data_IF_268681445572
#
_entry.id   IF_268681445572
#
_cell.length_a   1.000
_cell.length_b   1.000
_cell.length_c   1.000
_cell.angle_alpha   90.00
_cell.angle_beta   90.00
_cell.angle_gamma   90.00
#
_symmetry.space_group_name_H-M   'P 1'
#
loop_
_entity.id
_entity.type
_entity.pdbx_description
1 polymer ?
#
# COMPACT_ATOMS: atom_id res chain seq x y z
N UNK A 1 -72.44 -27.83 2.12
CA UNK A 1 -71.00 -26.94 2.57
C UNK A 1 -69.71 -27.63 2.05
N UNK A 2 -69.31 -27.04 1.38
CA UNK A 2 -68.34 -27.08 0.47
C UNK A 2 -66.60 -26.38 1.23
N UNK A 3 -66.08 -27.39 1.77
CA UNK A 3 -64.54 -26.92 2.22
C UNK A 3 -63.87 -26.92 0.94
N UNK A 4 -63.35 -25.90 1.09
CA UNK A 4 -61.91 -25.38 -0.08
C UNK A 4 -60.94 -25.55 0.98
N UNK A 5 -60.17 -26.52 0.77
CA UNK A 5 -58.49 -26.64 1.19
C UNK A 5 -57.59 -25.19 0.41
N UNK A 6 -56.91 -24.83 1.18
CA UNK A 6 -55.90 -23.53 0.85
C UNK A 6 -54.94 -24.63 0.76
N UNK A 7 -54.63 -24.68 -0.28
CA UNK A 7 -53.01 -25.02 -0.77
C UNK A 7 -51.92 -23.92 -0.68
N UNK A 8 -50.66 -24.16 0.36
CA UNK A 8 -49.93 -22.94 0.90
C UNK A 8 -48.05 -23.58 -0.16
N UNK A 9 -48.39 -23.00 -1.46
CA UNK A 9 -47.02 -22.88 -2.03
C UNK A 9 -45.78 -22.01 -0.84
N UNK A 10 -44.96 -23.28 -0.36
CA UNK A 10 -43.74 -22.48 -0.04
C UNK A 10 -43.09 -22.11 -0.50
N UNK A 11 -42.86 -21.16 -1.35
CA UNK A 11 -41.38 -20.81 -2.17
C UNK A 11 -40.38 -20.64 -1.47
N UNK A 12 -39.61 -21.77 -1.40
CA UNK A 12 -38.30 -21.79 -1.03
C UNK A 12 -36.83 -20.94 -1.95
N UNK A 13 -36.86 -19.77 -1.29
CA UNK A 13 -35.96 -19.23 -2.07
C UNK A 13 -34.37 -19.70 -1.76
N UNK A 14 -33.83 -19.89 -2.49
CA UNK A 14 -32.45 -20.81 -2.12
C UNK A 14 -31.41 -19.66 -3.11
N UNK A 15 -31.31 -18.65 -1.85
CA UNK A 15 -30.20 -17.36 -2.10
C UNK A 15 -28.85 -18.28 -2.83
N UNK A 16 -28.23 -18.88 -3.88
CA UNK A 16 -27.58 -19.47 -4.40
C UNK A 16 -26.47 -17.81 -3.87
N UNK A 17 -25.83 -17.87 -3.16
CA UNK A 17 -24.34 -16.83 -2.73
C UNK A 17 -23.89 -16.82 -4.05
N UNK A 18 -23.55 -16.37 -4.85
CA UNK A 18 -23.09 -16.53 -5.79
C UNK A 18 -21.04 -16.23 -5.40
N UNK A 19 -20.43 -17.42 -5.57
CA UNK A 19 -18.96 -17.46 -5.00
C UNK A 19 -18.60 -16.19 -5.94
N UNK A 20 -17.79 -15.71 -5.64
CA UNK A 20 -17.04 -14.51 -6.47
C UNK A 20 -15.80 -14.86 -7.10
N UNK A 21 -15.85 -15.37 -8.09
CA UNK A 21 -15.18 -16.28 -9.17
C UNK A 21 -13.60 -15.07 -9.20
N UNK A 22 -12.84 -15.85 -8.98
CA UNK A 22 -11.72 -14.60 -9.47
C UNK A 22 -11.38 -14.34 -11.07
N UNK A 23 -11.35 -13.37 -11.70
CA UNK A 23 -11.63 -13.06 -13.37
C UNK A 23 -9.96 -12.09 -13.78
N UNK A 24 -9.32 -13.27 -14.94
CA UNK A 24 -8.21 -12.26 -15.17
C UNK A 24 -9.39 -11.35 -15.82
N UNK A 25 -8.71 -10.35 -15.30
CA UNK A 25 -8.20 -8.47 -16.21
C UNK A 25 -7.79 -8.70 -17.70
N UNK A 26 -8.25 -8.04 -18.70
CA UNK A 26 -7.49 -7.47 -19.85
C UNK A 26 -6.66 -6.17 -18.97
N UNK A 27 -5.20 -6.70 -19.76
CA UNK A 27 -4.68 -5.47 -19.43
C UNK A 27 -5.29 -3.95 -20.50
N UNK A 28 -4.94 -2.63 -20.16
CA UNK A 28 -5.23 -1.81 -21.12
C UNK A 28 -4.58 -1.77 -22.42
N UNK A 29 -4.52 -1.77 -23.46
CA UNK A 29 -3.60 -1.52 -24.88
C UNK A 29 -2.61 -1.20 -24.26
N UNK A 30 -1.44 -1.07 -24.96
CA UNK A 30 0.06 -0.38 -25.16
C UNK A 30 0.22 -0.87 -23.75
N UNK A 31 0.20 -1.74 -22.33
CA UNK A 31 0.77 -1.91 -21.43
C UNK A 31 1.71 -2.65 -21.37
N UNK A 32 1.73 -3.64 -22.64
CA UNK A 32 3.15 -4.42 -23.27
C UNK A 32 4.06 -3.57 -23.75
N UNK A 33 4.06 -2.71 -23.75
CA UNK A 33 5.00 -1.64 -24.14
C UNK A 33 5.46 -0.95 -23.11
N UNK A 34 4.84 -0.81 -21.68
CA UNK A 34 5.83 -0.52 -20.30
C UNK A 34 7.33 -0.95 -20.29
N UNK A 35 8.38 0.34 -20.46
CA UNK A 35 9.63 -0.60 -19.97
C UNK A 35 9.97 -0.89 -18.62
N UNK A 36 10.90 -1.45 -18.33
CA UNK A 36 11.04 -2.02 -16.64
C UNK A 36 11.92 -0.47 -16.17
N UNK A 37 10.93 -0.54 -14.94
CA UNK A 37 11.04 0.33 -13.94
C UNK A 37 9.41 1.60 -14.04
N UNK A 38 9.01 1.15 -15.61
CA UNK A 38 7.44 1.69 -15.77
C UNK A 38 6.07 1.91 -14.86
N UNK A 39 6.39 0.61 -13.92
CA UNK A 39 5.21 0.34 -13.39
C UNK A 39 5.86 0.33 -11.72
N UNK A 40 4.93 0.57 -11.09
CA UNK A 40 4.92 0.72 -9.70
C UNK A 40 5.76 -0.66 -8.94
N UNK A 41 5.00 -1.29 -9.46
CA UNK A 41 5.54 -3.01 -9.18
C UNK A 41 6.61 -3.26 -9.50
N UNK A 42 7.56 -2.53 -10.18
CA UNK A 42 9.18 -2.86 -11.01
C UNK A 42 10.06 -2.20 -9.72
N UNK A 43 9.20 -1.28 -8.56
CA UNK A 43 10.17 -0.96 -7.50
C UNK A 43 10.15 -1.99 -6.30
N UNK A 44 9.29 -2.83 -6.13
CA UNK A 44 9.43 -3.88 -4.85
C UNK A 44 10.86 -4.65 -5.13
N UNK A 45 11.69 -4.99 -4.00
CA UNK A 45 12.75 -5.43 -4.26
C UNK A 45 12.31 -6.53 -3.27
N UNK A 46 13.72 -8.07 -3.37
CA UNK A 46 13.53 -9.27 -2.71
C UNK A 46 13.78 -8.79 -0.92
N UNK A 47 12.88 -9.34 -0.20
CA UNK A 47 13.44 -9.55 0.98
C UNK A 47 14.12 -10.32 1.44
N UNK A 48 15.24 -10.36 2.59
CA UNK A 48 15.85 -11.53 3.34
C UNK A 48 14.83 -12.28 4.21
N UNK A 49 15.25 -13.56 4.59
CA UNK A 49 15.20 -14.23 5.42
C UNK A 49 15.40 -13.91 7.05
N UNK A 50 14.36 -13.23 7.97
CA UNK A 50 14.85 -13.09 9.10
C UNK A 50 15.43 -14.08 10.21
N UNK A 51 17.14 -14.05 10.15
CA UNK A 51 17.21 -15.18 11.17
C UNK A 51 16.98 -16.78 10.60
N UNK A 52 16.40 -17.24 11.53
CA UNK A 52 15.50 -18.91 11.14
C UNK A 52 13.86 -19.08 11.10
N UNK A 53 13.51 -17.76 10.32
CA UNK A 53 12.21 -17.61 10.04
C UNK A 53 11.55 -18.40 8.88
N UNK A 54 12.25 -19.08 7.75
CA UNK A 54 11.72 -19.81 6.88
C UNK A 54 11.34 -20.93 7.72
N UNK A 55 10.23 -21.41 7.15
CA UNK A 55 9.45 -22.95 7.03
C UNK A 55 8.88 -23.21 5.80
N UNK A 56 9.32 -24.74 5.21
CA UNK A 56 8.53 -25.28 4.58
C UNK A 56 7.88 -26.33 5.03
N UNK A 57 7.46 -26.65 6.25
CA UNK A 57 6.39 -27.28 6.99
C UNK A 57 5.13 -26.10 6.70
N UNK A 58 4.18 -27.04 5.61
CA UNK A 58 3.05 -26.46 5.99
C UNK A 58 2.39 -26.52 6.90
N UNK A 59 2.03 -25.62 7.56
CA UNK A 59 0.81 -25.30 9.13
C UNK A 59 -0.04 -26.14 8.85
N UNK A 60 -0.10 -27.70 8.35
CA UNK A 60 -1.11 -28.66 8.65
C UNK A 60 -1.97 -28.44 7.04
N UNK A 61 -2.16 -27.58 6.13
CA UNK A 61 -2.87 -27.04 4.83
C UNK A 61 -2.25 -27.47 3.74
N UNK A 62 -2.98 -28.26 3.12
CA UNK A 62 -2.45 -28.54 1.56
C UNK A 62 -2.02 -27.09 0.63
N UNK A 63 -2.38 -25.99 1.21
CA UNK A 63 -2.39 -24.86 0.67
C UNK A 63 -1.50 -24.17 0.67
N UNK A 64 -1.32 -24.39 2.11
CA UNK A 64 -0.07 -23.44 2.90
C UNK A 64 1.35 -22.91 2.44
N UNK A 65 2.12 -22.12 2.03
CA UNK A 65 3.03 -22.20 1.35
C UNK A 65 4.38 -21.69 2.00
N UNK A 66 5.04 -22.66 2.07
CA UNK A 66 6.62 -22.08 2.73
C UNK A 66 6.98 -20.55 3.05
N UNK A 67 7.23 -20.28 3.78
CA UNK A 67 7.33 -18.17 4.20
C UNK A 67 8.38 -18.46 5.12
N UNK A 68 8.72 -16.87 5.50
CA UNK A 68 9.09 -16.65 6.72
C UNK A 68 7.80 -16.29 7.83
N UNK A 69 8.10 -16.76 8.90
CA UNK A 69 7.13 -17.08 9.42
C UNK A 69 7.32 -15.52 10.67
N UNK A 70 8.65 -14.82 10.67
CA UNK A 70 8.77 -14.20 11.20
C UNK A 70 9.09 -12.57 10.71
N UNK A 71 8.43 -12.77 9.20
CA UNK A 71 8.45 -11.40 8.37
C UNK A 71 6.72 -11.13 8.41
N UNK A 72 6.80 -9.51 8.97
CA UNK A 72 5.08 -9.34 9.31
C UNK A 72 5.32 -9.76 10.55
N UNK A 73 3.76 -10.44 10.48
CA UNK A 73 3.26 -10.95 11.88
C UNK A 73 2.60 -12.35 11.40
N UNK A 74 3.12 -13.81 12.45
CA UNK A 74 2.08 -14.52 12.44
C UNK A 74 2.17 -15.29 14.15
N UNK A 75 1.31 -15.62 14.70
CA UNK A 75 1.28 -16.05 15.59
C UNK A 75 0.29 -17.55 15.87
N UNK A 76 0.43 -18.51 16.43
CA UNK A 76 -0.60 -19.56 16.77
C UNK A 76 -1.67 -19.13 17.04
N UNK A 77 -2.18 -19.94 16.06
CA UNK A 77 -4.13 -20.28 16.73
C UNK A 77 -4.98 -18.36 16.18
N UNK A 78 -3.76 -17.87 15.39
CA UNK A 78 -4.94 -16.23 14.66
C UNK A 78 -4.24 -16.23 13.44
N UNK A 79 -5.41 -15.71 12.52
CA UNK A 79 -5.01 -15.09 11.39
C UNK A 79 -4.81 -13.65 11.65
N UNK A 80 -4.35 -13.13 10.95
CA UNK A 80 -3.92 -11.80 10.50
C UNK A 80 -4.45 -10.78 9.11
N UNK A 81 -5.10 -10.22 8.77
CA UNK A 81 -5.32 -9.31 8.15
C UNK A 81 -5.76 -7.90 8.09
N UNK A 82 -4.81 -7.06 7.13
CA UNK A 82 -4.85 -5.50 7.26
C UNK A 82 -3.77 -4.72 8.00
N UNK A 83 -4.04 -3.24 8.78
CA UNK A 83 -3.12 -2.84 9.35
C UNK A 83 -1.62 -2.35 8.40
N UNK A 84 -1.46 -1.25 9.00
CA UNK A 84 -0.18 -0.18 8.97
C UNK A 84 0.76 -0.25 10.42
N UNK A 85 2.12 -0.54 9.66
CA UNK A 85 3.38 -0.35 9.80
C UNK A 85 3.21 1.58 10.63
N UNK A 86 4.30 1.45 11.63
CA UNK A 86 4.17 3.18 11.91
C UNK A 86 5.43 3.08 12.50
N UNK A 87 6.68 4.18 12.21
CA UNK A 87 7.55 4.28 13.28
C UNK A 87 7.57 4.91 14.43
N UNK A 88 7.48 4.97 15.50
CA UNK A 88 7.34 5.98 16.59
C UNK A 88 8.36 5.91 17.58
N UNK A 89 9.11 7.24 17.62
CA UNK A 89 10.69 6.72 18.30
C UNK A 89 11.89 5.87 17.98
N UNK A 90 11.94 4.88 18.39
CA UNK A 90 12.98 3.96 18.41
C UNK A 90 11.87 2.64 17.68
N UNK A 91 10.75 2.25 17.56
CA UNK A 91 10.13 1.09 17.68
C UNK A 91 8.73 0.94 16.49
N UNK A 92 8.47 0.17 16.04
CA UNK A 92 8.04 0.13 14.99
C UNK A 92 6.45 -0.68 15.23
N UNK A 93 5.74 0.18 15.39
CA UNK A 93 3.73 -0.24 15.57
C UNK A 93 3.07 -0.70 14.42
N UNK A 94 2.49 -1.80 14.71
CA UNK A 94 1.49 -2.17 13.58
C UNK A 94 0.39 -2.62 14.65
N UNK A 95 -0.69 -2.67 13.78
CA UNK A 95 -2.34 -2.07 14.13
C UNK A 95 -2.75 -3.31 13.08
N UNK A 96 -3.29 -4.07 13.65
CA UNK A 96 -3.49 -5.08 12.32
C UNK A 96 -4.93 -5.68 13.08
N UNK A 97 -6.32 -6.33 12.28
CA UNK A 97 -6.94 -6.97 12.40
C UNK A 97 -6.77 -8.28 13.06
N UNK A 98 -6.65 -8.99 13.72
CA UNK A 98 -6.53 -10.85 13.94
C UNK A 98 -7.31 -11.45 14.41
N UNK A 99 -7.93 -12.30 14.34
CA UNK A 99 -9.00 -13.63 14.94
C UNK A 99 -8.81 -15.12 14.97
N UNK A 100 -9.28 -15.53 16.15
CA UNK A 100 -8.96 -17.40 16.13
C UNK A 100 -8.87 -18.25 15.33
N UNK A 101 -8.12 -18.64 14.55
CA UNK A 101 -8.49 -19.77 13.83
C UNK A 101 -9.31 -20.98 14.79
N UNK A 102 -10.71 -21.18 14.01
CA UNK A 102 -11.48 -21.76 14.38
C UNK A 102 -11.83 -23.10 13.09
N UNK A 103 -12.16 -24.23 13.45
CA UNK A 103 -12.44 -25.03 12.57
C UNK A 103 -14.21 -24.98 12.62
N UNK A 104 -15.11 -24.75 11.40
CA UNK A 104 -14.44 -25.26 10.57
C UNK A 104 -14.54 -23.80 9.52
N UNK A 105 -14.03 -22.58 10.21
CA UNK A 105 -14.38 -21.06 9.05
C UNK A 105 -12.92 -20.74 8.67
N UNK A 106 -12.25 -20.61 9.28
CA UNK A 106 -11.04 -20.49 8.72
C UNK A 106 -10.80 -18.69 9.19
N UNK A 107 -10.09 -18.27 7.23
CA UNK A 107 -10.34 -16.63 7.08
C UNK A 107 -11.93 -16.54 7.31
N UNK A 108 -12.85 -17.04 7.08
CA UNK A 108 -14.15 -16.77 7.20
C UNK A 108 -14.88 -16.50 8.31
N UNK A 109 -13.81 -16.50 9.38
CA UNK A 109 -14.30 -16.07 10.62
C UNK A 109 -13.91 -14.87 11.10
N UNK A 110 -13.33 -13.88 9.84
CA UNK A 110 -13.12 -12.82 10.06
C UNK A 110 -13.71 -11.34 10.96
N UNK A 111 -15.46 -12.14 10.67
CA UNK A 111 -16.53 -10.97 11.45
C UNK A 111 -16.07 -11.34 13.47
N UNK A 112 -15.25 -12.19 13.47
CA UNK A 112 -15.01 -11.82 15.35
C UNK A 112 -13.37 -11.62 15.35
N UNK A 113 -13.28 -10.72 14.63
CA UNK A 113 -11.51 -10.10 14.70
C UNK A 113 -12.20 -8.87 15.31
N UNK A 114 -10.78 -8.76 15.81
CA UNK A 114 -10.12 -7.93 17.30
C UNK A 114 -9.32 -7.01 16.78
N UNK A 115 -9.02 -5.36 16.33
CA UNK A 115 -7.94 -5.05 16.74
C UNK A 115 -6.42 -5.17 17.73
N UNK A 116 -5.51 -5.80 16.94
CA UNK A 116 -4.15 -6.16 18.17
C UNK A 116 -2.77 -4.61 17.89
N UNK A 117 -2.22 -4.07 18.57
CA UNK A 117 -1.44 -3.68 18.49
C UNK A 117 -0.34 -4.40 18.80
N UNK A 118 0.87 -4.41 18.22
CA UNK A 118 1.99 -4.99 17.77
C UNK A 118 3.16 -4.24 18.07
N UNK A 119 4.63 -4.45 18.67
CA UNK A 119 5.88 -3.91 18.55
C UNK A 119 6.75 -4.38 18.00
N UNK A 120 7.53 -3.98 17.71
CA UNK A 120 9.20 -4.57 17.02
C UNK A 120 10.19 -3.42 16.97
N UNK A 121 11.45 -3.82 17.00
CA UNK A 121 12.43 -2.96 17.05
C UNK A 121 13.00 -2.71 15.29
N UNK A 122 12.40 -3.62 14.50
CA UNK A 122 12.38 -3.51 13.08
C UNK A 122 11.48 -3.56 12.73
N UNK A 123 11.21 -3.04 10.84
CA UNK A 123 10.44 -2.61 10.19
C UNK A 123 9.83 -3.89 9.64
N UNK A 124 10.40 -4.87 9.48
CA UNK A 124 9.58 -6.11 8.60
C UNK A 124 9.71 -6.89 9.21
N UNK A 125 9.53 -7.38 10.77
CA UNK A 125 8.63 -8.27 10.99
C UNK A 125 9.14 -8.40 12.78
N UNK A 126 8.84 -9.86 12.68
CA UNK A 126 8.78 -9.96 14.15
C UNK A 126 8.51 -9.55 15.65
N UNK A 127 6.87 -9.03 15.09
CA UNK A 127 6.21 -8.08 15.75
C UNK A 127 5.34 -8.81 17.15
N UNK A 128 5.53 -8.70 17.99
CA UNK A 128 4.77 -8.85 19.17
C UNK A 128 3.95 -8.24 19.83
N UNK A 129 2.25 -8.97 19.88
CA UNK A 129 1.55 -7.91 20.38
C UNK A 129 1.27 -8.30 22.05
N UNK A 130 1.02 -6.38 22.15
CA UNK A 130 1.27 -6.06 23.32
C UNK A 130 -0.15 -5.50 23.93
N UNK A 131 -0.69 -5.19 23.07
CA UNK A 131 -2.46 -5.12 23.26
C UNK A 131 -3.28 -5.30 22.52
N UNK A 132 -4.72 -5.15 22.64
CA UNK A 132 -5.91 -5.65 22.04
C UNK A 132 -6.63 -4.10 22.30
N UNK A 133 -7.20 -3.63 21.59
CA UNK A 133 -8.06 -2.13 21.89
C UNK A 133 -9.58 -2.88 21.64
N UNK A 134 -9.67 -3.97 20.70
CA UNK A 134 -11.44 -4.60 21.15
C UNK A 134 -11.31 -4.89 19.40
N UNK A 135 -12.87 -5.11 19.38
CA UNK A 135 -13.52 -5.45 18.19
C UNK A 135 -13.31 -4.48 17.23
N UNK A 136 -12.92 -4.93 15.33
CA UNK A 136 -12.85 -4.25 14.55
C UNK A 136 -12.16 -4.84 13.40
N UNK A 137 -12.39 -4.58 12.27
CA UNK A 137 -11.46 -5.36 10.92
C UNK A 137 -11.05 -3.96 10.30
N UNK A 138 -9.94 -4.53 9.62
CA UNK A 138 -9.08 -3.66 8.73
C UNK A 138 -8.31 -2.48 9.10
N UNK A 139 -7.75 -2.50 10.21
CA UNK A 139 -7.47 -1.03 10.83
C UNK A 139 -6.58 -0.67 9.96
N UNK A 140 -6.50 1.08 10.20
CA UNK A 140 -5.44 1.68 10.23
C UNK A 140 -5.20 2.81 11.15
N UNK A 141 -3.57 2.90 11.50
CA UNK A 141 -3.32 4.11 12.76
C UNK A 141 -3.08 5.46 11.35
N UNK A 142 -3.83 6.86 12.34
CA UNK A 142 -3.06 8.18 11.72
C UNK A 142 -3.10 8.88 12.70
N UNK A 143 -2.32 9.83 12.31
CA UNK A 143 -2.30 11.61 13.27
C UNK A 143 -3.28 12.18 13.34
N UNK A 144 -3.52 13.10 14.30
CA UNK A 144 -4.83 14.11 14.59
C UNK A 144 -3.83 15.37 14.42
N UNK A 145 -4.32 16.45 14.23
CA UNK A 145 -3.59 17.76 14.13
C UNK A 145 -3.31 18.15 15.33
N UNK A 146 -3.93 17.98 16.68
CA UNK A 146 -3.23 17.96 17.75
C UNK A 146 -2.44 17.27 18.61
N UNK A 147 -1.70 15.83 17.55
CA UNK A 147 -1.14 14.91 17.75
C UNK A 147 -1.74 14.04 18.20
N UNK A 148 -2.73 13.84 19.08
CA UNK A 148 -3.47 12.50 19.35
C UNK A 148 -3.29 11.56 18.15
N UNK A 149 -3.72 10.16 18.95
CA UNK A 149 -3.72 9.22 17.26
C UNK A 149 -5.14 8.45 17.41
N UNK A 150 -5.24 8.38 16.21
CA UNK A 150 -6.57 7.59 15.93
C UNK A 150 -6.37 5.95 14.92
N UNK A 151 -6.86 5.03 15.54
CA UNK A 151 -7.03 3.58 14.78
C UNK A 151 -8.30 3.83 13.96
N UNK A 152 -8.43 4.08 12.56
CA UNK A 152 -9.66 3.67 11.50
C UNK A 152 -10.06 2.08 12.26
N UNK A 153 -11.11 1.68 11.67
CA UNK A 153 -11.56 0.13 11.64
C UNK A 153 -12.97 0.02 10.71
N UNK A 154 -13.05 -0.54 10.28
CA UNK A 154 -14.97 -1.17 10.30
C UNK A 154 -15.47 -1.95 11.24
N UNK A 155 -16.55 -1.63 12.35
CA UNK A 155 -17.33 -2.74 13.14
C UNK A 155 -17.69 -4.04 11.88
N UNK A 156 -17.97 -4.99 12.68
CA UNK A 156 -17.87 -6.28 11.79
C UNK A 156 -19.44 -6.64 11.85
N UNK A 157 -20.62 -5.67 12.54
CA UNK A 157 -22.08 -5.28 11.74
C UNK A 157 -22.50 -5.11 10.59
N UNK A 158 -23.28 -5.79 9.91
CA UNK A 158 -24.53 -5.24 8.95
C UNK A 158 -25.45 -4.05 8.91
N UNK A 159 -25.45 -2.96 8.51
CA UNK A 159 -24.03 -2.61 7.74
C UNK A 159 -22.78 -2.11 8.36
N UNK A 160 -21.84 -2.60 7.73
CA UNK A 160 -20.53 -2.24 8.18
C UNK A 160 -20.76 -0.92 8.09
N UNK A 161 -19.66 -0.37 9.40
CA UNK A 161 -19.92 1.40 9.83
C UNK A 161 -17.80 1.61 10.29
N UNK A 162 -17.73 2.92 9.28
CA UNK A 162 -16.70 3.31 9.78
C UNK A 162 -16.75 3.75 11.57
N UNK A 163 -15.30 3.10 12.56
CA UNK A 163 -15.16 3.20 13.97
C UNK A 163 -13.65 3.69 13.88
N UNK A 164 -13.25 4.47 14.98
CA UNK A 164 -11.97 4.81 15.62
C UNK A 164 -11.65 4.40 17.03
N UNK A 165 -10.68 3.95 17.06
CA UNK A 165 -10.17 3.80 18.61
C UNK A 165 -9.72 5.35 18.52
N UNK A 166 -9.41 6.12 19.67
CA UNK A 166 -8.71 7.35 19.85
C UNK A 166 -8.11 7.13 21.27
N UNK A 167 -7.01 8.09 20.98
CA UNK A 167 -6.16 7.83 22.35
C UNK A 167 -4.92 8.96 22.33
N UNK A 168 -4.82 9.83 23.14
CA UNK A 168 -3.97 10.92 23.55
C UNK A 168 -2.38 9.98 23.14
N UNK A 169 -1.86 9.14 23.71
CA UNK A 169 -0.63 8.24 23.60
C UNK A 169 -1.03 7.49 23.07
N UNK A 170 -0.09 6.60 21.93
CA UNK A 170 -0.04 5.44 21.32
C UNK A 170 -0.08 4.17 21.81
N UNK A 171 0.17 4.21 22.94
CA UNK A 171 -0.31 2.95 24.66
C UNK A 171 -1.83 2.76 24.99
N UNK A 172 -2.51 4.11 24.71
CA UNK A 172 -3.86 4.13 25.14
C UNK A 172 -3.58 4.92 25.97
N UNK A 173 -5.06 5.01 27.11
CA UNK A 173 -6.40 4.36 26.45
C UNK A 173 -7.14 4.76 25.50
N UNK A 174 -7.57 3.63 24.74
CA UNK A 174 -8.17 4.16 23.79
C UNK A 174 -10.32 3.95 23.73
N UNK A 175 -10.48 5.36 23.29
CA UNK A 175 -12.06 5.73 23.29
C UNK A 175 -12.74 5.09 22.19
N UNK A 176 -13.27 4.28 22.11
CA UNK A 176 -14.21 3.40 20.83
C UNK A 176 -15.21 4.24 20.54
N UNK A 177 -15.61 5.08 19.32
CA UNK A 177 -16.10 5.84 18.72
C UNK A 177 -16.65 6.08 17.26
N UNK A 178 -18.13 6.23 16.88
CA UNK A 178 -18.52 6.14 15.28
C UNK A 178 -17.45 7.53 14.60
N UNK A 179 -16.83 7.12 13.66
CA UNK A 179 -16.28 7.99 12.84
C UNK A 179 -17.59 8.79 12.16
N UNK A 180 -17.50 10.22 12.38
CA UNK A 180 -18.12 10.92 11.21
C UNK A 180 -17.93 11.72 10.20
N UNK A 181 -18.97 11.11 9.29
CA UNK A 181 -19.06 10.71 8.00
C UNK A 181 -20.00 12.40 7.51
N UNK A 182 -19.77 13.40 7.00
CA UNK A 182 -20.59 14.50 6.21
C UNK A 182 -20.59 14.33 4.46
N UNK A 183 -21.96 14.16 4.31
CA UNK A 183 -21.78 14.19 2.89
C UNK A 183 -21.57 15.45 1.79
N UNK A 184 -21.96 16.65 2.56
CA UNK A 184 -21.88 17.84 2.10
C UNK A 184 -22.98 18.21 1.22
N UNK A 185 -24.11 17.56 1.59
CA UNK A 185 -25.25 17.78 0.42
C UNK A 185 -24.85 16.53 -1.29
N UNK A 186 -24.17 15.90 -0.76
CA UNK A 186 -23.50 14.64 -2.32
C UNK A 186 -24.36 13.74 -1.84
N UNK A 187 -24.37 12.97 -2.76
CA UNK A 187 -24.80 11.50 -2.58
C UNK A 187 -24.05 10.53 -2.08
N UNK A 188 -24.39 10.07 -1.20
CA UNK A 188 -23.65 8.44 -0.99
C UNK A 188 -23.27 7.39 -1.74
N UNK A 189 -22.18 7.33 -2.03
CA UNK A 189 -21.37 5.76 -3.07
C UNK A 189 -21.43 4.90 -1.78
N UNK A 190 -21.87 3.75 -2.92
CA UNK A 190 -21.33 2.32 -2.32
C UNK A 190 -20.18 2.14 -1.70
N UNK A 191 -20.32 1.84 -0.70
CA UNK A 191 -18.81 1.22 -0.19
C UNK A 191 -18.31 2.34 0.69
N UNK A 192 -18.90 3.21 1.23
CA UNK A 192 -18.52 3.88 2.25
C UNK A 192 -17.62 3.18 3.25
N UNK A 193 -16.54 2.25 3.11
CA UNK A 193 -16.01 1.59 4.08
C UNK A 193 -14.65 1.33 3.49
N UNK A 194 -13.70 1.01 4.45
CA UNK A 194 -12.30 0.13 4.02
C UNK A 194 -11.54 1.67 3.78
N UNK A 195 -11.42 2.93 4.24
CA UNK A 195 -10.60 3.99 4.37
C UNK A 195 -9.43 4.10 4.47
N UNK A 196 -8.51 4.78 4.16
CA UNK A 196 -7.23 4.62 4.20
C UNK A 196 -7.29 6.82 4.53
N UNK A 197 -5.62 6.89 5.27
CA UNK A 197 -6.06 8.33 5.41
C UNK A 197 -3.97 9.01 5.33
N UNK A 198 -4.60 10.24 5.28
CA UNK A 198 -2.89 10.77 5.35
C UNK A 198 -2.90 12.24 5.55
N UNK A 199 -2.35 12.25 6.74
CA UNK A 199 -1.89 13.97 7.11
C UNK A 199 -1.11 14.58 6.09
N UNK A 200 -2.00 15.85 6.08
CA UNK A 200 -1.73 16.56 4.87
C UNK A 200 -0.94 18.26 5.80
N UNK A 201 -0.09 18.79 4.62
CA UNK A 201 0.58 19.31 5.11
C UNK A 201 0.03 20.65 6.86
N UNK A 202 -0.60 21.10 5.93
CA UNK A 202 -1.63 22.10 6.83
C UNK A 202 -2.07 21.47 8.42
N UNK A 203 -2.23 20.22 8.99
CA UNK A 203 -2.71 19.21 9.49
C UNK A 203 -3.94 18.76 9.51
N UNK A 204 -4.63 19.10 8.08
CA UNK A 204 -5.56 18.47 7.77
C UNK A 204 -5.35 17.05 7.35
N UNK A 205 -6.69 15.62 7.61
CA UNK A 205 -6.27 14.63 6.83
C UNK A 205 -7.41 14.29 6.12
N UNK A 206 -6.56 14.07 5.26
CA UNK A 206 -7.41 13.50 3.53
C UNK A 206 -7.32 12.04 3.59
N UNK A 207 -8.45 11.62 3.64
CA UNK A 207 -9.22 10.40 2.94
C UNK A 207 -10.06 9.89 2.21
N UNK A 208 -9.39 8.16 1.61
CA UNK A 208 -9.90 7.71 0.82
C UNK A 208 -10.99 6.16 1.28
N UNK A 209 -12.11 6.37 0.60
CA UNK A 209 -12.67 4.36 0.84
C UNK A 209 -12.69 3.63 -0.31
N UNK A 210 -13.18 2.86 0.23
CA UNK A 210 -13.79 1.62 -0.87
C UNK A 210 -14.10 2.16 -2.22
N UNK A 211 -15.44 2.96 -1.97
CA UNK A 211 -16.03 3.69 -3.15
C UNK A 211 -15.34 4.40 -4.21
N UNK A 212 -13.98 5.02 -3.38
CA UNK A 212 -13.20 6.03 -4.71
C UNK A 212 -13.56 7.43 -3.86
N UNK A 213 -14.70 7.33 -3.20
CA UNK A 213 -14.82 8.80 -2.35
C UNK A 213 -13.52 9.56 -1.78
N UNK A 214 -13.54 10.80 -1.90
CA UNK A 214 -12.59 11.82 -1.24
C UNK A 214 -12.95 12.58 -0.10
N UNK A 215 -12.20 12.30 1.12
CA UNK A 215 -13.03 12.82 1.94
C UNK A 215 -11.87 13.62 2.96
N UNK A 216 -12.27 14.83 3.63
CA UNK A 216 -11.36 15.54 4.18
C UNK A 216 -11.57 15.81 5.88
N UNK A 217 -11.15 16.00 6.81
CA UNK A 217 -11.50 16.68 8.03
C UNK A 217 -10.23 17.44 8.22
N UNK A 218 -10.51 18.69 9.08
CA UNK A 218 -9.76 19.69 9.07
C UNK A 218 -8.29 19.41 9.84
N UNK A 219 -8.51 18.13 11.06
CA UNK A 219 -7.75 18.21 12.17
C UNK A 219 -7.92 16.66 12.26
N UNK A 220 -8.90 15.48 11.99
CA UNK A 220 -8.77 14.40 11.62
C UNK A 220 -10.12 13.91 13.15
N UNK A 221 -10.34 15.01 13.56
CA UNK A 221 -10.92 15.14 14.92
C UNK A 221 -12.61 15.50 14.94
N UNK A 222 -13.34 16.59 13.51
CA UNK A 222 -13.76 16.95 13.00
C UNK A 222 -14.27 15.94 12.20
N UNK A 223 -15.78 15.83 11.78
CA UNK A 223 -16.22 15.52 10.55
C UNK A 223 -15.39 15.25 9.51
N UNK A 224 -15.41 13.91 8.81
CA UNK A 224 -14.73 13.91 7.44
C UNK A 224 -15.91 14.19 6.38
N UNK A 225 -15.85 15.94 5.12
CA UNK A 225 -16.59 15.93 4.40
C UNK A 225 -15.86 15.40 3.25
N UNK A 226 -17.08 15.02 2.53
CA UNK A 226 -16.98 14.41 1.61
C UNK A 226 -16.34 15.26 0.30
N UNK A 227 -15.50 15.32 -0.49
CA UNK A 227 -14.66 16.39 -1.47
C UNK A 227 -14.86 15.92 -3.07
N UNK A 228 -15.28 14.55 -3.48
CA UNK A 228 -15.31 14.29 -4.72
C UNK A 228 -16.60 14.36 -4.59
N UNK A 229 -17.17 14.77 -5.95
CA UNK A 229 -18.11 14.52 -6.64
C UNK A 229 -18.66 12.73 -6.70
N UNK A 230 -17.59 12.20 -7.88
CA UNK A 230 -17.64 10.68 -8.33
C UNK A 230 -16.66 9.69 -7.32
N UNK A 231 -16.16 8.65 -8.30
CA UNK A 231 -15.29 7.90 -7.66
C UNK A 231 -14.09 8.09 -8.55
N UNK A 232 -13.01 8.28 -7.88
CA UNK A 232 -11.62 8.78 -8.32
C UNK A 232 -10.61 7.49 -9.17
N UNK A 233 -11.18 6.43 -8.82
CA UNK A 233 -10.52 5.14 -9.08
C UNK A 233 -10.72 4.78 -10.57
N UNK A 234 -9.88 3.97 -11.17
CA UNK A 234 -9.66 3.83 -13.00
C UNK A 234 -11.34 3.78 -13.88
N UNK A 235 -11.30 3.93 -14.79
CA UNK A 235 -12.91 4.09 -15.60
C UNK A 235 -12.98 2.80 -15.97
N UNK A 236 -12.66 1.42 -15.81
CA UNK A 236 -12.42 0.39 -16.31
C UNK A 236 -13.08 -0.80 -14.97
N UNK A 237 -13.65 -2.07 -15.50
CA UNK A 237 -14.15 -2.78 -14.92
C UNK A 237 -13.32 -3.45 -14.13
N UNK A 238 -13.74 -3.98 -12.89
CA UNK A 238 -13.30 -3.61 -11.80
C UNK A 238 -14.03 -3.78 -10.29
N UNK A 239 -13.90 -4.75 -9.31
CA UNK A 239 -14.04 -4.59 -8.34
C UNK A 239 -13.09 -3.93 -7.13
N UNK A 240 -13.34 -2.93 -7.52
CA UNK A 240 -12.16 -1.78 -6.34
C UNK A 240 -12.26 -2.04 -5.26
N UNK A 241 -11.20 -2.62 -4.09
CA UNK A 241 -11.12 -2.47 -2.79
C UNK A 241 -10.12 -1.98 -1.94
N UNK A 242 -9.79 -1.84 -0.85
CA UNK A 242 -8.90 -1.81 0.07
C UNK A 242 -7.66 -0.41 -0.09
N UNK A 243 -7.95 0.49 -0.81
CA UNK A 243 -7.41 1.88 -1.21
C UNK A 243 -6.22 1.85 -0.16
N UNK A 244 -5.29 2.68 -0.41
CA UNK A 244 -3.84 3.13 0.29
C UNK A 244 -3.42 4.43 -0.37
N UNK A 245 -3.67 5.05 0.54
CA UNK A 245 -4.04 6.85 0.46
C UNK A 245 -1.92 7.29 1.48
N UNK A 246 -0.87 7.46 0.65
CA UNK A 246 0.23 8.65 1.28
C UNK A 246 -0.05 9.53 0.17
N UNK A 247 1.03 10.85 0.66
CA UNK A 247 1.77 11.21 -0.14
C UNK A 247 3.29 11.55 0.53
N UNK A 248 4.23 12.13 -0.19
CA UNK A 248 5.55 12.34 0.09
C UNK A 248 5.60 13.34 -0.45
N UNK A 249 6.92 14.06 -0.38
CA UNK A 249 7.45 15.50 -0.75
C UNK A 249 6.82 16.01 -2.17
N UNK A 250 6.53 15.42 -3.16
CA UNK A 250 5.95 15.54 -4.22
C UNK A 250 4.65 16.12 -4.56
N UNK A 251 3.97 14.72 -4.61
CA UNK A 251 2.36 14.50 -4.69
C UNK A 251 2.12 13.35 -3.54
N UNK A 252 0.36 13.55 -3.71
CA UNK A 252 -0.17 12.60 -2.79
C UNK A 252 -0.51 11.22 -3.96
N UNK A 253 -0.38 9.81 -3.23
CA UNK A 253 -0.38 8.59 -4.42
C UNK A 253 -1.59 7.33 -3.76
N UNK A 254 -2.29 6.99 -4.46
CA UNK A 254 -3.57 5.94 -4.27
C UNK A 254 -2.91 4.65 -5.01
N UNK A 255 -3.06 4.15 -3.84
CA UNK A 255 -2.75 2.31 -4.69
C UNK A 255 -4.25 1.90 -4.26
N UNK A 256 -5.37 1.15 -5.14
CA UNK A 256 -6.80 0.64 -4.85
C UNK A 256 -6.39 -0.61 -5.62
N UNK A 257 -6.48 -1.93 -5.05
CA UNK A 257 -6.69 -3.24 -5.53
C UNK A 257 -8.34 -3.50 -6.25
N UNK A 258 -7.94 -3.94 -7.42
CA UNK A 258 -9.26 -5.35 -7.59
C UNK A 258 -9.20 -6.17 -7.01
N UNK A 259 -10.25 -6.44 -6.64
CA UNK A 259 -9.60 -8.26 -5.57
C UNK A 259 -10.17 -9.13 -6.52
N UNK A 260 -11.16 -8.92 -7.16
CA UNK A 260 -11.75 -10.01 -7.82
C UNK A 260 -10.40 -10.85 -9.26
N UNK A 261 -9.94 -9.24 -10.07
CA UNK A 261 -8.85 -9.55 -10.77
C UNK A 261 -7.47 -9.94 -10.37
N UNK A 262 -7.32 -9.72 -8.97
CA UNK A 262 -6.17 -9.79 -8.29
C UNK A 262 -5.01 -8.77 -8.92
N UNK A 263 -5.53 -7.55 -9.23
CA UNK A 263 -4.31 -6.72 -9.93
C UNK A 263 -4.63 -5.46 -8.77
N UNK A 264 -3.37 -4.26 -8.79
CA UNK A 264 -3.80 -2.79 -8.22
C UNK A 264 -3.49 -2.17 -9.35
N UNK A 265 -3.80 -1.08 -8.94
CA UNK A 265 -3.65 0.18 -10.08
C UNK A 265 -3.42 1.51 -9.37
N UNK A 266 -2.52 2.09 -10.09
CA UNK A 266 -1.92 3.25 -8.69
C UNK A 266 -2.35 4.95 -9.18
N UNK A 267 -2.82 5.57 -9.06
CA UNK A 267 -3.13 6.75 -9.21
C UNK A 267 -2.31 7.63 -8.60
N UNK A 268 -2.26 8.87 -8.90
CA UNK A 268 -1.07 10.49 -8.67
C UNK A 268 -2.31 11.26 -8.41
N UNK A 269 -1.73 12.48 -7.60
CA UNK A 269 -2.44 13.90 -7.63
C UNK A 269 -1.75 14.72 -6.95
N UNK A 270 -1.54 15.68 -7.32
CA UNK A 270 -0.51 17.12 -7.07
C UNK A 270 -1.35 17.50 -5.86
N UNK A 271 -2.38 17.67 -5.63
CA UNK A 271 -2.89 18.15 -4.73
C UNK A 271 -3.88 17.55 -3.73
N UNK A 272 -4.09 16.17 -3.76
CA UNK A 272 -4.82 15.85 -3.33
C UNK A 272 -6.24 14.97 -3.45
N UNK A 273 -6.43 15.92 -4.86
CA UNK A 273 -8.10 16.09 -4.87
C UNK A 273 -8.08 15.72 -6.70
N UNK A 274 -7.33 16.21 -7.40
CA UNK A 274 -7.19 15.92 -8.70
C UNK A 274 -6.62 14.64 -9.12
N UNK A 275 -7.49 13.00 -9.25
CA UNK A 275 -6.50 12.26 -9.40
C UNK A 275 -6.36 11.71 -11.10
N UNK A 276 -5.16 11.43 -11.34
CA UNK A 276 -4.89 10.86 -12.70
C UNK A 276 -4.11 9.46 -12.36
N UNK A 277 -4.62 8.15 -13.02
CA UNK A 277 -4.33 6.56 -13.24
C UNK A 277 -3.04 6.84 -14.01
N UNK A 278 -1.91 6.39 -13.36
CA UNK A 278 -0.80 5.92 -14.13
C UNK A 278 -0.98 4.57 -14.76
N UNK A 279 -0.02 4.29 -16.06
CA UNK A 279 -0.42 3.15 -16.28
C UNK A 279 0.39 2.04 -15.94
N UNK A 280 0.40 0.56 -15.78
CA UNK A 280 1.52 -0.45 -15.17
C UNK A 280 0.03 -0.89 -13.97
N UNK A 281 0.56 -2.12 -13.52
CA UNK A 281 0.17 -3.03 -12.65
C UNK A 281 0.61 -2.08 -11.39
N UNK A 282 -0.03 -1.84 -10.37
CA UNK A 282 0.86 -1.44 -9.10
C UNK A 282 1.24 -2.46 -8.03
N UNK A 283 0.65 -3.70 -8.11
CA UNK A 283 1.26 -5.13 -7.94
C UNK A 283 -0.11 -6.34 -8.43
N UNK A 284 0.69 -7.08 -8.81
CA UNK A 284 -0.10 -8.41 -8.61
C UNK A 284 0.20 -9.67 -7.95
N UNK A 285 -0.03 -10.84 -8.10
CA UNK A 285 0.49 -12.23 -7.32
C UNK A 285 1.75 -12.14 -7.26
N UNK A 286 2.74 -12.61 -6.80
CA UNK A 286 4.17 -13.08 -7.85
C UNK A 286 4.83 -12.06 -7.25
N UNK A 287 4.86 -10.74 -6.49
CA UNK A 287 5.79 -9.37 -6.22
C UNK A 287 6.23 -10.13 -4.98
N UNK A 288 6.50 -10.78 -4.06
CA UNK A 288 7.11 -11.39 -3.01
C UNK A 288 8.41 -12.18 -3.21
N UNK A 289 8.98 -11.46 -3.31
CA UNK A 289 10.49 -12.25 -3.63
C UNK A 289 11.56 -12.38 -2.52
N UNK A 290 11.70 -13.42 -1.77
CA UNK A 290 12.60 -14.07 -0.90
C UNK A 290 14.12 -14.46 -1.34
N UNK A 291 15.05 -13.78 -0.79
CA UNK A 291 16.33 -14.37 -0.90
C UNK A 291 16.67 -15.40 0.21
N UNK A 292 17.32 -16.48 -0.43
CA UNK A 292 17.21 -17.63 1.04
C UNK A 292 19.02 -17.49 1.27
N UNK A 293 19.16 -17.75 2.24
CA UNK A 293 20.54 -17.98 2.85
C UNK A 293 21.21 -18.75 2.35
N UNK A 294 22.72 -18.39 1.83
CA UNK A 294 23.18 -19.30 1.54
C UNK A 294 23.90 -20.29 2.39
N UNK A 295 23.38 -21.80 2.05
CA UNK A 295 23.59 -22.49 2.88
C UNK A 295 25.17 -22.79 3.09
N UNK A 296 25.91 -22.02 4.22
CA UNK A 296 27.32 -22.37 4.53
C UNK A 296 27.98 -23.24 4.46
N UNK A 297 27.17 -24.70 4.26
CA UNK A 297 27.79 -26.08 4.22
C UNK A 297 28.30 -26.48 2.79
N UNK A 298 28.32 -26.20 2.17
CA UNK A 298 28.72 -26.99 0.65
C UNK A 298 29.04 -26.46 -0.75
N UNK A 299 28.30 -24.84 -1.00
CA UNK A 299 28.06 -24.77 -2.33
C UNK A 299 28.64 -23.20 -2.03
N UNK A 300 30.33 -22.99 -2.54
CA UNK A 300 30.80 -21.65 -3.05
C UNK A 300 30.62 -21.31 -4.49
N UNK A 301 29.44 -21.09 -4.64
CA UNK A 301 29.11 -19.98 -5.84
C UNK A 301 27.98 -19.24 -5.69
N UNK A 302 28.39 -17.62 -5.57
CA UNK A 302 27.74 -16.15 -5.50
C UNK A 302 26.05 -16.44 -5.66
N UNK A 303 25.33 -17.41 -5.25
CA UNK A 303 23.88 -17.17 -6.24
C UNK A 303 23.05 -17.55 -4.48
N UNK A 304 22.80 -16.65 -3.95
CA UNK A 304 21.56 -16.63 -3.23
C UNK A 304 20.43 -16.88 -4.26
N UNK A 305 19.85 -18.41 -3.96
CA UNK A 305 18.77 -18.31 -4.57
C UNK A 305 17.64 -17.64 -4.18
N UNK A 306 16.93 -17.30 -4.80
CA UNK A 306 15.84 -16.40 -5.27
C UNK A 306 14.55 -17.15 -5.24
N UNK A 307 14.00 -17.12 -4.45
CA UNK A 307 12.82 -17.64 -4.58
C UNK A 307 11.14 -16.65 -5.01
N UNK A 308 10.33 -16.94 -5.11
CA UNK A 308 8.89 -16.24 -5.11
C UNK A 308 7.75 -16.66 -4.74
N UNK A 309 7.40 -16.26 -3.70
CA UNK A 309 6.16 -16.52 -2.94
C UNK A 309 5.22 -15.78 -3.48
N UNK A 310 4.39 -16.74 -4.12
CA UNK A 310 3.39 -16.55 -5.11
C UNK A 310 1.76 -17.09 -4.34
N UNK A 311 1.80 -16.11 -3.31
CA UNK A 311 0.40 -15.76 -2.59
C UNK A 311 -0.31 -16.26 -3.40
N UNK A 312 -2.02 -16.47 -3.10
CA UNK A 312 -2.92 -16.80 -4.26
C UNK A 312 -3.85 -15.45 -3.83
N UNK A 313 -3.52 -14.64 -3.02
CA UNK A 313 -3.85 -12.69 -3.17
C UNK A 313 -3.45 -11.95 -1.93
N UNK A 314 -2.70 -10.63 -2.30
CA UNK A 314 -2.56 -9.83 -1.77
C UNK A 314 -3.44 -8.57 -1.68
N UNK A 315 -3.96 -8.61 -0.63
CA UNK A 315 -5.08 -7.31 -0.50
C UNK A 315 -4.46 -6.58 0.78
N UNK A 316 -5.01 -5.35 1.40
CA UNK A 316 -4.81 -4.40 2.44
C UNK A 316 -3.36 -3.97 2.47
N UNK A 317 -2.78 -3.56 1.58
CA UNK A 317 -1.62 -2.84 1.07
C UNK A 317 -1.38 -1.83 1.94
N UNK A 318 -0.17 -1.61 2.54
CA UNK A 318 -0.49 -0.42 3.72
C UNK A 318 1.60 0.04 3.31
N UNK A 319 1.79 1.43 3.29
CA UNK A 319 3.15 2.09 3.44
C UNK A 319 3.91 2.08 4.78
N UNK A 320 5.00 1.87 4.99
CA UNK A 320 5.96 2.20 5.40
C UNK A 320 7.33 3.73 4.70
N UNK A 321 6.93 5.01 5.41
CA UNK A 321 8.18 5.83 4.71
C UNK A 321 8.68 6.02 5.70
N UNK A 322 9.78 6.87 4.61
CA UNK A 322 11.36 6.97 5.57
C UNK A 322 11.16 8.95 5.66
N UNK A 323 11.86 9.41 6.21
CA UNK A 323 11.57 10.89 6.33
C UNK A 323 11.31 11.82 5.29
N UNK A 324 10.88 11.71 4.36
CA UNK A 324 10.98 12.55 3.04
C UNK A 324 9.41 11.52 2.38
N UNK A 325 8.77 11.05 3.25
CA UNK A 325 7.59 10.67 2.95
C UNK A 325 7.63 9.32 1.48
N UNK A 326 9.14 8.98 1.10
CA UNK A 326 9.52 7.62 0.15
C UNK A 326 8.66 6.39 0.76
N UNK A 327 8.49 5.66 -0.41
CA UNK A 327 8.19 4.41 0.04
C UNK A 327 9.11 3.19 0.47
N UNK A 328 9.54 3.19 0.94
CA UNK A 328 10.65 2.22 1.87
C UNK A 328 10.32 0.51 2.10
N UNK A 329 9.25 0.58 2.39
CA UNK A 329 8.23 -0.73 2.59
C UNK A 329 6.82 -0.80 2.82
N UNK A 330 6.45 -2.21 1.92
CA UNK A 330 5.07 -2.17 2.28
C UNK A 330 4.73 -3.57 2.90
N UNK A 331 2.85 -3.51 3.63
CA UNK A 331 3.17 -4.60 4.28
C UNK A 331 1.75 -4.67 3.82
N UNK A 332 1.41 -6.55 3.33
CA UNK A 332 -0.04 -6.73 3.16
C UNK A 332 -0.73 -7.58 3.79
N UNK A 333 -1.89 -7.87 3.61
CA UNK A 333 -2.69 -8.97 4.27
C UNK A 333 -2.59 -10.45 2.93
N UNK A 334 -1.88 -11.10 2.93
CA UNK A 334 -2.08 -12.23 2.05
C UNK A 334 -2.64 -13.57 2.57
N UNK A 335 -2.83 -14.28 1.33
CA UNK A 335 -4.11 -15.70 1.68
C UNK A 335 -3.39 -16.39 0.52
N UNK A 336 -2.78 -17.71 1.15
CA UNK A 336 -2.59 -18.86 -0.20
C UNK A 336 -3.51 -19.36 -0.76
N UNK A 337 -4.67 -19.54 -0.84
CA UNK A 337 -6.10 -20.56 -1.25
C UNK A 337 -7.34 -19.35 -1.09
N UNK A 338 -8.58 -19.78 -1.71
CA UNK A 338 -9.26 -18.90 -1.50
C UNK A 338 -10.09 -18.46 -0.24
N UNK A 339 -10.68 -17.75 0.18
CA UNK A 339 -10.79 -17.40 1.71
C UNK A 339 -12.00 -18.21 2.16
N UNK A 340 -12.65 -19.06 1.48
CA UNK A 340 -14.22 -19.97 1.55
C UNK A 340 -13.77 -21.37 1.56
N UNK A 341 -12.39 -20.96 0.78
CA UNK A 341 -11.54 -22.65 0.96
C UNK A 341 -10.83 -23.10 2.32
N UNK A 342 -10.10 -21.90 3.02
CA UNK A 342 -9.41 -21.86 4.53
C UNK A 342 -9.98 -22.21 5.38
N UNK A 343 -9.16 -23.45 6.01
CA UNK A 343 -9.67 -24.00 7.30
C UNK A 343 -9.01 -23.62 8.48
N UNK A 344 -9.91 -23.55 9.25
CA UNK A 344 -9.27 -23.28 10.83
C UNK A 344 -8.84 -24.46 11.16
N UNK A 345 -7.70 -24.48 12.80
CA UNK A 345 -7.30 -25.91 12.76
C UNK A 345 -5.84 -25.73 13.06
N UNK A 346 -5.11 -24.40 13.42
CA UNK A 346 -4.43 -23.81 13.68
C UNK A 346 -3.28 -24.01 12.10
N UNK A 347 -3.83 -24.03 11.48
CA UNK A 347 -3.23 -23.67 9.84
C UNK A 347 -3.56 -22.35 9.30
N UNK A 348 -1.86 -21.47 9.44
CA UNK A 348 -2.60 -19.97 9.19
C UNK A 348 -2.70 -20.04 7.93
N UNK A 349 -3.25 -19.83 6.65
CA UNK A 349 -3.32 -19.40 5.40
C UNK A 349 -3.24 -17.70 5.63
N UNK A 350 -3.85 -17.05 6.16
CA UNK A 350 -3.62 -15.51 6.16
C UNK A 350 -2.87 -14.73 7.74
N UNK A 351 -1.86 -13.79 6.84
CA UNK A 351 -0.73 -12.94 7.52
C UNK A 351 -0.85 -12.03 7.19
N UNK A 352 -0.17 -11.66 7.93
CA UNK A 352 0.59 -10.00 6.93
C UNK A 352 1.94 -10.13 6.94
N UNK A 353 2.52 -9.94 5.72
CA UNK A 353 4.24 -10.01 5.28
C UNK A 353 4.06 -8.59 5.00
N UNK A 354 5.68 -8.24 4.99
CA UNK A 354 6.37 -6.96 4.37
C UNK A 354 7.14 -7.57 3.37
N UNK A 355 7.24 -6.34 2.28
CA UNK A 355 8.51 -6.64 1.38
C UNK A 355 8.89 -4.79 0.94
N UNK A 356 10.32 -5.17 0.87
CA UNK A 356 10.88 -3.88 0.73
C UNK A 356 10.45 -3.15 -0.51
N UNK A 357 11.08 -1.93 -0.79
CA UNK A 357 10.73 -1.09 -2.16
C UNK A 357 12.07 -0.42 -1.94
N UNK A 358 12.60 -0.56 -3.61
CA UNK A 358 13.27 0.89 -3.54
C UNK A 358 12.44 2.30 -3.77
N UNK A 359 12.84 2.85 -3.09
CA UNK A 359 12.59 4.44 -2.29
C UNK A 359 12.67 5.70 -3.95
N UNK A 360 13.89 5.11 -4.91
CA UNK A 360 13.75 6.25 -5.93
C UNK A 360 15.05 7.17 -5.60
N UNK A 361 15.47 7.94 -5.72
CA UNK A 361 16.20 8.99 -5.48
C UNK A 361 15.52 10.45 -5.46
N UNK A 362 16.19 10.92 -4.26
CA UNK A 362 15.54 12.63 -3.58
C UNK A 362 16.09 12.99 -5.13
N UNK A 363 15.25 14.30 -5.34
CA UNK A 363 15.68 15.78 -5.94
C UNK A 363 15.68 17.13 -4.88
N UNK A 364 16.96 17.19 -5.07
CA UNK A 364 17.32 18.41 -3.82
C UNK A 364 16.66 19.57 -4.84
N UNK A 365 17.10 19.89 -5.65
CA UNK A 365 16.34 21.50 -6.54
C UNK A 365 16.07 20.56 -7.89
N UNK A 366 14.68 21.10 -8.44
CA UNK A 366 14.40 21.30 -9.74
C UNK A 366 13.96 22.35 -10.33
N UNK A 367 14.73 22.86 -11.69
CA UNK A 367 14.48 24.46 -11.83
C UNK A 367 14.73 24.39 -13.36
N UNK A 368 14.08 25.40 -14.45
CA UNK A 368 14.16 25.89 -15.40
C UNK A 368 14.80 26.93 -15.47
N UNK A 369 16.32 26.50 -16.17
CA UNK A 369 17.27 27.74 -16.63
C UNK A 369 17.69 27.86 -18.34
N UNK A 370 18.17 28.83 -18.75
CA UNK A 370 18.91 29.47 -20.03
C UNK A 370 18.85 27.60 -20.75
N UNK A 371 19.91 26.68 -19.83
CA UNK A 371 20.47 25.50 -20.81
C UNK A 371 19.48 24.53 -20.58
N UNK A 372 18.54 24.84 -19.99
CA UNK A 372 17.75 23.74 -19.64
C UNK A 372 16.90 23.51 -18.26
N UNK A 373 16.63 22.12 -18.21
CA UNK A 373 16.18 21.86 -16.63
C UNK A 373 16.98 21.35 -16.20
N UNK A 374 17.42 21.89 -14.90
CA UNK A 374 18.37 21.27 -14.40
C UNK A 374 17.81 20.46 -12.56
N UNK A 375 18.39 18.94 -12.10
CA UNK A 375 18.05 18.24 -11.43
C UNK A 375 18.81 17.69 -10.48
N UNK A 376 18.61 18.40 -9.23
CA UNK A 376 20.07 18.20 -8.64
C UNK A 376 19.62 16.76 -7.95
N UNK A 377 20.06 16.05 -7.91
CA UNK A 377 19.96 14.04 -7.75
C UNK A 377 20.84 14.71 -5.96
N UNK A 378 20.37 13.85 -4.94
CA UNK A 378 21.14 14.39 -3.63
C UNK A 378 21.77 13.19 -3.49
N UNK A 379 23.08 13.36 -2.69
CA UNK A 379 23.76 11.93 -2.43
C UNK A 379 23.29 11.42 -1.25
N UNK A 380 23.43 9.60 -0.89
CA UNK A 380 22.69 9.84 0.40
C UNK A 380 22.94 8.53 0.95
N UNK A 381 22.86 7.98 2.46
CA UNK A 381 23.17 6.84 2.99
C UNK A 381 23.51 5.32 1.70
N UNK A 382 24.45 5.08 1.04
CA UNK A 382 24.83 3.91 0.43
C UNK A 382 24.28 4.36 -1.48
N UNK A 383 24.48 5.51 -1.26
CA UNK A 383 24.22 6.55 -2.76
C UNK A 383 25.27 7.49 -3.21
N UNK A 384 26.04 7.34 -4.03
CA UNK A 384 26.80 8.79 -4.17
C UNK A 384 26.37 9.01 -5.47
N UNK A 385 25.37 10.14 -5.78
CA UNK A 385 24.61 10.68 -7.18
C UNK A 385 26.01 10.60 -8.19
N UNK A 386 27.15 11.59 -7.90
CA UNK A 386 28.28 11.22 -8.73
C UNK A 386 28.80 10.07 -9.74
N UNK A 387 28.71 9.07 -8.90
CA UNK A 387 29.22 7.52 -9.29
C UNK A 387 28.43 7.00 -9.41
N UNK A 388 27.06 6.73 -8.81
CA UNK A 388 26.57 5.47 -9.04
C UNK A 388 25.66 5.92 -9.86
N UNK A 389 25.36 6.84 -10.80
CA UNK A 389 23.84 7.45 -11.59
C UNK A 389 24.52 6.66 -12.92
N UNK A 390 23.76 6.26 -13.53
CA UNK A 390 24.26 6.35 -15.38
C UNK A 390 23.82 6.92 -15.97
N UNK A 391 23.62 8.05 -16.08
CA UNK A 391 23.43 9.48 -17.13
C UNK A 391 22.78 9.58 -18.12
N UNK A 392 23.45 8.25 -19.12
CA UNK A 392 22.93 7.92 -20.48
C UNK A 392 20.99 7.06 -20.38
N UNK A 393 21.47 6.81 -19.10
CA UNK A 393 19.93 6.01 -19.37
C UNK A 393 18.63 6.86 -19.21
N UNK A 394 19.29 7.97 -18.27
CA UNK A 394 18.10 8.99 -18.11
C UNK A 394 17.70 9.52 -18.77
N UNK A 395 15.83 9.38 -18.79
CA UNK A 395 14.88 10.49 -19.42
C UNK A 395 14.02 10.86 -18.25
N UNK A 396 13.75 12.18 -18.60
CA UNK A 396 12.62 12.93 -17.95
C UNK A 396 11.78 13.24 -19.15
N UNK A 397 10.61 13.61 -18.13
CA UNK A 397 9.14 13.13 -18.66
C UNK A 397 7.55 13.33 -17.55
N UNK A 398 6.61 13.65 -17.92
CA UNK A 398 5.24 13.07 -17.33
C UNK A 398 5.53 11.77 -16.61
N UNK A 399 4.94 11.72 -15.66
CA UNK A 399 5.37 10.07 -15.38
C UNK A 399 5.07 9.06 -16.40
N UNK A 400 3.51 9.33 -16.88
CA UNK A 400 2.96 8.03 -17.78
C UNK A 400 3.59 8.29 -19.22
N UNK A 401 4.55 8.92 -19.14
CA UNK A 401 5.24 8.76 -20.46
C UNK A 401 6.42 7.95 -20.36
N UNK A 402 7.15 9.23 -19.39
CA UNK A 402 8.38 7.83 -19.37
C UNK A 402 8.45 6.52 -18.89
N UNK A 403 6.76 6.25 -18.20
CA UNK A 403 6.76 4.77 -18.39
C UNK A 403 6.66 4.14 -19.26
N UNK A 404 6.20 4.42 -20.20
CA UNK A 404 6.55 4.08 -21.82
C UNK A 404 8.13 4.08 -22.71
N UNK A 405 9.14 4.72 -21.59
CA UNK A 405 10.17 4.95 -22.19
C UNK A 405 10.26 6.17 -23.11
N UNK A 406 9.22 7.32 -22.99
CA UNK A 406 9.20 8.32 -23.70
C UNK A 406 9.75 9.60 -23.15
N UNK A 407 10.42 10.39 -23.32
CA UNK A 407 10.75 11.47 -22.72
C UNK A 407 12.40 12.17 -22.65
N UNK A 408 12.76 13.55 -22.70
CA UNK A 408 13.75 13.83 -23.05
C UNK A 408 15.24 13.19 -22.17
N UNK A 409 16.56 12.91 -23.31
CA UNK A 409 17.67 12.51 -22.62
C UNK A 409 18.42 13.59 -22.15
N UNK A 410 19.26 13.80 -20.60
CA UNK A 410 20.27 14.31 -20.63
C UNK A 410 21.34 14.71 -21.85
N UNK A 411 21.46 15.84 -21.27
CA UNK A 411 22.67 16.70 -22.47
C UNK A 411 23.78 17.07 -21.74
N UNK A 412 23.86 17.11 -20.39
CA UNK A 412 25.30 17.22 -19.70
C UNK A 412 24.55 16.87 -18.09
N UNK A 413 26.17 17.15 -17.37
CA UNK A 413 26.07 17.52 -16.19
C UNK A 413 26.58 18.20 -15.53
N UNK A 414 26.58 18.87 -14.36
CA UNK A 414 27.16 19.81 -13.07
C UNK A 414 27.46 18.95 -11.75
N UNK A 415 28.27 19.69 -11.10
CA UNK A 415 28.04 18.82 -9.70
C UNK A 415 28.09 20.38 -9.13
N UNK A 416 27.22 20.06 -7.91
CA UNK A 416 26.52 21.16 -6.96
C UNK A 416 26.60 20.90 -5.30
N UNK A 417 27.99 21.27 -4.70
CA UNK A 417 27.73 20.56 -2.78
C UNK A 417 27.68 19.55 -2.83
N UNK A 418 28.41 18.06 -4.08
CA UNK A 418 29.13 17.11 -3.69
C UNK A 418 27.71 16.50 -4.19
N UNK A 419 27.12 16.94 -4.96
CA UNK A 419 25.73 16.17 -5.76
C UNK A 419 25.72 16.15 -7.68
N UNK A 420 25.24 15.34 -7.77
CA UNK A 420 25.39 15.34 -9.54
C UNK A 420 23.86 16.18 -9.77
N UNK A 421 24.05 17.34 -10.60
CA UNK A 421 23.26 17.87 -11.71
C UNK A 421 23.04 17.46 -12.92
N UNK A 422 21.74 16.97 -12.99
CA UNK A 422 21.63 16.71 -14.13
C UNK A 422 21.09 17.40 -15.36
N UNK A 423 21.34 17.81 -16.74
CA UNK A 423 20.53 18.93 -17.37
C UNK A 423 20.12 17.88 -18.19
N UNK A 424 18.80 18.71 -19.01
CA UNK A 424 17.96 18.10 -19.65
C UNK A 424 17.33 19.13 -20.79
N UNK A 425 17.21 18.93 -22.05
CA UNK A 425 16.65 19.86 -22.51
C UNK A 425 15.60 21.01 -22.34
N UNK A 426 15.50 22.53 -23.00
CA UNK A 426 14.64 23.48 -22.32
C UNK A 426 13.37 23.20 -22.77
N UNK A 427 12.67 21.47 -23.05
CA UNK A 427 11.18 21.31 -23.41
C UNK A 427 9.95 22.04 -22.26
N UNK A 428 9.07 21.93 -23.06
CA UNK A 428 7.95 22.07 -22.10
C UNK A 428 7.27 21.22 -21.68
N UNK A 429 7.39 21.46 -20.24
CA UNK A 429 7.02 19.98 -19.54
C UNK A 429 5.44 20.22 -19.07
N UNK A 430 4.56 19.63 -19.57
CA UNK A 430 3.29 19.62 -19.61
C UNK A 430 2.27 18.74 -18.37
N UNK A 431 3.20 19.24 -17.42
CA UNK A 431 2.69 17.92 -16.25
C UNK A 431 3.65 18.91 -15.09
N UNK A 432 2.39 18.79 -13.50
CA UNK A 432 2.89 19.84 -12.41
C UNK A 432 3.93 18.57 -11.66
N UNK A 433 3.95 17.81 -12.02
CA UNK A 433 4.89 16.20 -11.71
C UNK A 433 5.71 15.78 -12.66
N UNK A 434 6.76 15.25 -12.45
CA UNK A 434 8.04 14.70 -13.37
C UNK A 434 8.57 13.78 -12.78
N UNK A 435 9.18 12.82 -13.40
CA UNK A 435 9.68 11.48 -13.03
C UNK A 435 11.37 11.74 -13.81
N UNK A 436 12.17 11.31 -13.68
CA UNK A 436 13.58 11.02 -14.46
C UNK A 436 13.81 9.41 -13.83
N UNK A 437 13.70 8.62 -15.08
CA UNK A 437 13.14 7.56 -14.95
C UNK A 437 14.56 6.81 -15.77
N UNK A 438 15.69 5.87 -15.20
CA UNK A 438 16.86 5.24 -16.00
C UNK A 438 17.06 3.94 -15.06
N UNK A 439 18.51 4.00 -14.90
CA UNK A 439 19.02 3.32 -13.91
C UNK A 439 21.00 3.61 -13.14
N UNK A 440 21.12 3.10 -12.42
CA UNK A 440 22.42 3.19 -11.62
C UNK A 440 23.43 2.52 -12.59
N UNK A 441 24.47 2.74 -12.46
CA UNK A 441 25.79 1.76 -12.75
C UNK A 441 25.39 0.25 -12.29
N UNK A 442 25.38 0.43 -11.16
CA UNK A 442 24.62 -1.31 -10.44
C UNK A 442 23.72 -1.93 -11.15
N UNK A 443 22.82 -1.65 -12.40
CA UNK A 443 22.15 -2.20 -12.95
C UNK A 443 20.97 -1.78 -12.11
N UNK A 444 20.58 -0.98 -10.98
CA UNK A 444 19.45 -0.79 -9.98
C UNK A 444 18.88 0.08 -10.79
N UNK A 445 17.10 -0.18 -10.77
CA UNK A 445 16.50 0.72 -10.70
C UNK A 445 16.63 2.48 -10.58
N UNK A 446 16.82 3.02 -10.82
CA UNK A 446 16.69 4.82 -10.67
C UNK A 446 15.63 5.36 -11.34
N UNK A 447 14.97 6.23 -10.42
CA UNK A 447 13.64 7.07 -10.67
C UNK A 447 14.09 8.32 -9.69
N UNK A 448 13.70 9.40 -9.54
CA UNK A 448 13.39 10.58 -9.35
C UNK A 448 12.12 11.10 -9.61
N UNK A 449 11.26 11.67 -8.58
CA UNK A 449 10.24 12.64 -9.14
C UNK A 449 10.23 13.97 -8.54
N UNK A 450 9.74 14.94 -9.08
CA UNK A 450 10.28 16.32 -8.69
C UNK A 450 8.70 17.08 -9.41
N UNK A 451 8.59 18.30 -8.53
CA UNK A 451 7.31 19.44 -9.31
C UNK A 451 8.38 20.23 -10.12
N UNK A 452 7.10 20.75 -11.11
CA UNK A 452 8.33 21.57 -12.20
C UNK A 452 8.32 23.12 -11.98
N UNK A 453 7.09 23.26 -10.41
CA UNK A 453 7.73 24.31 -10.02
C UNK A 453 8.49 24.50 -8.93
N UNK A 454 9.55 23.41 -9.05
CA UNK A 454 10.14 23.89 -8.24
C UNK A 454 10.37 23.52 -6.26
N UNK A 455 8.75 23.35 -5.93
CA UNK A 455 8.59 23.29 -5.00
C UNK A 455 8.43 22.02 -3.94
N UNK A 456 8.09 22.09 -2.74
CA UNK A 456 7.99 20.86 -2.32
C UNK A 456 7.05 20.39 -0.98
N UNK A 457 6.15 19.54 -1.30
CA UNK A 457 5.01 19.00 0.20
C UNK A 457 5.82 19.19 1.28
N UNK A 458 5.36 20.04 1.95
CA UNK A 458 6.09 19.97 3.19
C UNK A 458 5.44 19.13 4.39
N UNK A 459 6.02 18.38 5.03
CA UNK A 459 5.38 17.69 6.38
C UNK A 459 4.89 18.16 7.55
N UNK A 460 3.65 18.10 7.72
CA UNK A 460 3.28 18.14 8.93
C UNK A 460 4.10 18.28 9.85
N UNK A 461 4.51 19.52 10.93
CA UNK A 461 5.37 19.51 12.30
C UNK A 461 4.22 19.13 13.58
N UNK A 462 4.47 18.46 13.98
CA UNK A 462 3.39 18.58 15.41
C UNK A 462 4.04 19.52 15.87
N UNK A 463 3.49 20.69 16.09
CA UNK A 463 3.79 21.66 17.77
C UNK A 463 4.08 21.28 18.63
#
# INVERSE_FOLDING_TARGET
>A
MKTRGMVAVVSVVVSLAAVAQIVERPRPAGWESLVPGGRFMDRFESASVIGNGWTINCWGGENVKPRDVRNGIEDAGYSYWGGNITKIGRDYHFFGARWKEIEPRGHMFWPHSEIAHAVSSRPDGDFKVVEVLGKGHNPELFRCKDGSWAVYCVNNRKPCQAMLYRAKEIGGPWVYERMQLDLDGKTMIEGESNFSFCTRPDGSVLAVCRGGGIWLSEDGLKPFVRKSEGRVYPDVEGRFEDPVLWRDEVQYHIIVNDWLGRVAWKLVSPDGFSWTTLPGEAYTPGIARIRMPSDNSQLSTHNSQLVTNDWFKYERMRVLQDEHGRVIQTNFAVIDCLKNKDRGSDIHSSKNITIPMNPGRRVETFRKTRKGWEMRIRSESGFNSLTDVDVESLILGPQSMVAFGAGVKAIGTAEAAGDLVVIFPPVELDSPVVEALGREKSGRLFFATCRTDGTKLDWFKHK
#
